data_IF_643173356864
#
_entry.id   IF_643173356864
#
_cell.length_a   1.000
_cell.length_b   1.000
_cell.length_c   1.000
_cell.angle_alpha   90.00
_cell.angle_beta   90.00
_cell.angle_gamma   90.00
#
_symmetry.space_group_name_H-M   'P 1'
#
loop_
_entity.id
_entity.type
_entity.pdbx_description
1 polymer ?
#
# COMPACT_ATOMS: atom_id res chain seq x y z
N UNK A 1 -1.73 -18.20 -14.79
CA UNK A 1 -1.77 -19.29 -13.62
C UNK A 1 -0.89 -18.62 -12.81
N UNK A 2 -1.11 -17.16 -12.19
CA UNK A 2 0.05 -17.03 -10.75
C UNK A 2 -1.20 -16.44 -9.74
N UNK A 3 -2.51 -16.75 -9.90
CA UNK A 3 -3.56 -16.44 -8.85
C UNK A 3 -4.73 -17.29 -9.43
N UNK A 4 -5.49 -17.59 -8.66
CA UNK A 4 -6.34 -18.77 -7.84
C UNK A 4 -7.55 -18.19 -8.80
N UNK A 5 -7.82 -17.00 -8.92
CA UNK A 5 -8.95 -16.36 -9.57
C UNK A 5 -8.78 -15.87 -11.16
N UNK A 6 -10.06 -16.16 -12.30
CA UNK A 6 -10.09 -16.03 -12.97
C UNK A 6 -10.23 -13.89 -13.36
N UNK A 7 -9.97 -13.29 -14.56
CA UNK A 7 -9.32 -12.10 -14.83
C UNK A 7 -10.36 -11.26 -14.66
N UNK A 8 -11.76 -11.99 -15.06
CA UNK A 8 -13.23 -11.35 -14.68
C UNK A 8 -13.41 -10.74 -13.75
N UNK A 9 -12.45 -11.56 -12.53
CA UNK A 9 -12.70 -11.37 -11.17
C UNK A 9 -12.75 -9.71 -10.58
N UNK A 10 -11.67 -9.14 -11.84
CA UNK A 10 -11.60 -7.63 -11.46
C UNK A 10 -12.77 -6.52 -11.58
N UNK A 11 -13.25 -6.97 -13.10
CA UNK A 11 -14.50 -5.91 -13.15
C UNK A 11 -16.15 -6.44 -12.43
N UNK A 12 -15.98 -7.87 -11.71
CA UNK A 12 -17.12 -8.06 -10.86
C UNK A 12 -17.04 -7.14 -9.59
N UNK A 13 -15.42 -7.57 -9.02
CA UNK A 13 -15.73 -7.14 -7.57
C UNK A 13 -15.59 -5.21 -7.81
N UNK A 14 -15.16 -4.83 -8.74
CA UNK A 14 -15.23 -3.95 -9.18
C UNK A 14 -16.95 -2.79 -9.11
N UNK A 15 -17.67 -3.82 -9.75
CA UNK A 15 -19.36 -3.79 -10.25
C UNK A 15 -19.92 -4.01 -8.36
N UNK A 16 -19.07 -4.87 -7.68
CA UNK A 16 -19.79 -5.06 -6.27
C UNK A 16 -19.07 -3.77 -5.32
N UNK A 17 -18.00 -3.42 -5.46
CA UNK A 17 -17.90 -1.74 -4.83
C UNK A 17 -18.75 -1.26 -5.16
N UNK A 18 -19.49 -0.86 -6.35
CA UNK A 18 -20.31 0.14 -6.56
C UNK A 18 -21.89 -0.21 -6.30
N UNK A 19 -22.34 -1.44 -5.91
CA UNK A 19 -23.43 -1.93 -5.40
C UNK A 19 -23.49 -1.69 -4.24
N UNK A 20 -22.12 -1.89 -2.81
CA UNK A 20 -22.27 -1.45 -1.47
C UNK A 20 -21.60 -3.28 -1.48
N UNK A 21 -21.01 -4.21 -2.26
CA UNK A 21 -21.38 -5.23 -1.22
C UNK A 21 -20.25 -5.98 -0.67
N UNK A 22 -18.94 -4.97 -0.97
CA UNK A 22 -17.66 -5.46 -0.68
C UNK A 22 -17.06 -5.36 1.06
N UNK A 23 -16.30 -5.90 1.60
CA UNK A 23 -15.73 -6.10 2.68
C UNK A 23 -15.06 -4.46 2.98
N UNK A 24 -14.90 -3.56 1.82
CA UNK A 24 -14.35 -2.21 1.99
C UNK A 24 -15.67 -1.42 2.09
N UNK A 25 -16.50 -1.57 1.25
CA UNK A 25 -17.68 -0.64 1.42
C UNK A 25 -18.02 -0.56 3.06
N UNK A 26 -18.20 -1.89 3.89
CA UNK A 26 -18.94 -2.13 5.29
C UNK A 26 -18.28 -1.48 5.82
N UNK A 27 -17.16 -1.63 5.74
CA UNK A 27 -15.89 -0.23 6.60
C UNK A 27 -15.96 1.01 6.31
N UNK A 28 -16.39 1.35 5.52
CA UNK A 28 -16.39 3.13 5.14
C UNK A 28 -17.40 3.11 5.85
N UNK A 29 -18.62 2.53 5.47
CA UNK A 29 -19.75 3.08 6.29
C UNK A 29 -19.80 3.19 7.27
N UNK A 30 -19.09 2.56 8.32
CA UNK A 30 -18.87 1.95 9.76
C UNK A 30 -17.93 3.39 10.10
N UNK A 31 -16.76 3.37 9.60
CA UNK A 31 -15.87 4.76 9.62
C UNK A 31 -16.26 5.52 9.52
N UNK A 32 -17.24 5.84 8.74
CA UNK A 32 -17.92 7.35 8.40
C UNK A 32 -16.58 7.54 7.19
N UNK A 33 -16.35 7.49 6.38
CA UNK A 33 -15.14 7.56 4.99
C UNK A 33 -15.84 7.36 3.78
N UNK A 34 -15.62 8.39 3.06
CA UNK A 34 -16.38 8.31 1.79
C UNK A 34 -15.15 7.51 0.84
N UNK A 35 -16.10 6.86 0.14
CA UNK A 35 -15.13 5.54 -0.72
C UNK A 35 -15.38 5.91 -1.80
N UNK A 36 -14.02 6.02 -2.79
CA UNK A 36 -14.31 6.63 -4.45
C UNK A 36 -13.57 5.07 -5.20
N UNK A 37 -14.11 4.58 -6.21
CA UNK A 37 -13.80 3.69 -6.72
C UNK A 37 -12.78 4.34 -8.48
N UNK A 38 -12.25 3.82 -8.22
CA UNK A 38 -11.31 4.62 -9.62
C UNK A 38 -11.25 3.49 -10.50
N UNK A 39 -11.87 3.65 -11.39
CA UNK A 39 -11.76 2.50 -12.36
C UNK A 39 -10.29 2.63 -13.58
N UNK A 40 -9.25 1.65 -13.67
CA UNK A 40 -8.27 1.52 -14.48
C UNK A 40 -8.53 0.73 -15.69
N UNK A 41 -8.56 0.74 -16.47
CA UNK A 41 -7.99 0.33 -17.60
C UNK A 41 -8.52 -1.12 -17.73
N UNK A 42 -9.43 -1.37 -17.23
CA UNK A 42 -10.32 -2.81 -16.75
C UNK A 42 -10.38 -3.73 -18.29
N UNK A 43 -10.76 -2.88 -19.36
CA UNK A 43 -10.35 -3.46 -20.65
C UNK A 43 -9.04 -3.86 -21.43
N UNK A 44 -8.43 -3.67 -20.55
CA UNK A 44 -6.69 -3.43 -21.28
C UNK A 44 -5.86 -3.75 -20.33
N UNK A 45 -5.58 -5.05 -20.17
CA UNK A 45 -5.08 -5.87 -19.13
C UNK A 45 -3.32 -5.20 -19.53
N UNK A 46 -2.59 -5.01 -17.91
CA UNK A 46 -0.63 -5.13 -18.54
C UNK A 46 -0.29 -6.41 -19.42
N UNK A 47 0.43 -6.00 -19.95
CA UNK A 47 1.10 -6.79 -20.34
C UNK A 47 2.18 -7.79 -19.74
N UNK A 48 2.51 -8.97 -20.03
CA UNK A 48 3.61 -10.19 -19.19
C UNK A 48 5.00 -9.47 -18.87
N UNK A 49 5.46 -8.97 -17.82
CA UNK A 49 6.09 -8.64 -17.44
C UNK A 49 7.60 -10.02 -18.05
N UNK A 50 7.53 -10.94 -18.01
CA UNK A 50 8.44 -11.80 -18.33
C UNK A 50 9.07 -11.65 -19.89
N UNK A 51 8.18 -10.89 -20.50
CA UNK A 51 8.57 -10.85 -21.92
C UNK A 51 8.70 -9.78 -22.54
N UNK A 52 8.00 -8.15 -21.68
CA UNK A 52 7.76 -7.32 -22.06
C UNK A 52 7.67 -6.34 -21.05
N UNK A 53 7.88 -5.29 -21.32
CA UNK A 53 7.36 -4.44 -20.47
C UNK A 53 6.01 -4.50 -20.06
N UNK A 54 5.19 -4.16 -18.87
CA UNK A 54 3.95 -4.12 -18.46
C UNK A 54 3.10 -3.31 -18.99
N UNK A 55 3.64 -1.91 -18.72
CA UNK A 55 3.38 -0.65 -19.22
C UNK A 55 3.83 -0.27 -20.52
N UNK A 56 3.95 0.41 -21.06
CA UNK A 56 4.58 1.65 -22.37
C UNK A 56 4.57 2.70 -21.31
N UNK A 57 5.11 3.21 -21.49
CA UNK A 57 5.73 5.22 -20.66
C UNK A 57 4.67 5.96 -20.90
N UNK A 58 3.75 6.24 -21.65
CA UNK A 58 2.37 6.73 -22.15
C UNK A 58 1.52 6.10 -20.86
N UNK A 59 0.93 4.32 -20.66
CA UNK A 59 -0.09 4.51 -19.99
C UNK A 59 0.88 4.33 -18.35
N UNK A 60 1.90 3.72 -18.17
CA UNK A 60 2.80 3.92 -16.96
C UNK A 60 2.30 5.62 -16.42
N UNK A 61 2.30 6.62 -16.99
CA UNK A 61 2.48 8.41 -16.72
C UNK A 61 0.70 8.47 -16.54
N UNK A 62 0.17 8.07 -17.29
CA UNK A 62 -1.40 8.31 -17.48
C UNK A 62 -2.15 7.58 -16.31
N UNK A 63 -1.40 6.50 -15.85
CA UNK A 63 -2.20 5.71 -14.92
C UNK A 63 -2.10 6.67 -13.45
N UNK A 64 0.03 7.09 -13.62
CA UNK A 64 -0.16 7.92 -12.14
C UNK A 64 -0.35 9.25 -12.23
N UNK A 65 -0.91 10.04 -13.31
CA UNK A 65 -1.55 11.09 -13.38
C UNK A 65 -2.90 11.09 -12.96
N UNK A 66 -3.63 10.00 -13.06
CA UNK A 66 -5.39 9.51 -13.34
C UNK A 66 -4.91 9.52 -11.41
N UNK A 67 -4.39 8.63 -10.50
CA UNK A 67 -3.82 8.62 -9.39
C UNK A 67 -3.66 9.64 -8.53
N UNK A 68 -2.94 10.44 -9.22
CA UNK A 68 -2.71 12.40 -9.34
C UNK A 68 -4.14 12.98 -8.88
N UNK A 69 -5.28 13.05 -9.60
CA UNK A 69 -6.35 13.23 -9.72
C UNK A 69 -7.24 12.59 -8.69
N UNK A 70 -6.67 11.53 -7.51
CA UNK A 70 -7.95 11.01 -6.67
C UNK A 70 -7.92 12.12 -5.15
N UNK A 71 -6.42 12.92 -5.42
CA UNK A 71 -6.64 13.65 -3.75
C UNK A 71 -6.73 15.27 -4.25
N UNK A 72 -7.61 15.69 -3.89
CA UNK A 72 -8.39 16.90 -3.18
C UNK A 72 -7.29 17.84 -1.98
N UNK A 73 -7.56 19.45 -2.55
CA UNK A 73 -6.59 20.03 -1.61
C UNK A 73 -8.12 20.24 -0.59
N UNK A 74 -7.41 19.79 0.78
CA UNK A 74 -8.54 19.88 2.02
C UNK A 74 -8.93 18.22 2.50
N UNK A 75 -8.18 17.66 1.80
CA UNK A 75 -8.86 15.98 2.43
C UNK A 75 -7.66 15.93 3.57
N UNK A 76 -8.76 15.60 4.77
CA UNK A 76 -7.71 15.56 6.30
C UNK A 76 -6.89 13.95 6.22
N UNK A 77 -7.20 12.88 5.40
CA UNK A 77 -6.38 11.83 5.03
C UNK A 77 -6.85 11.18 3.71
N UNK A 78 -5.84 10.00 3.61
CA UNK A 78 -6.23 9.60 2.21
C UNK A 78 -5.98 7.75 2.43
N UNK A 79 -6.86 7.51 2.67
CA UNK A 79 -6.87 5.88 2.94
C UNK A 79 -6.69 5.15 1.15
N UNK A 80 -5.55 4.19 0.80
CA UNK A 80 -5.65 3.85 -0.19
C UNK A 80 -5.68 2.02 -0.24
N UNK A 81 -6.28 1.48 -1.34
CA UNK A 81 -6.59 0.35 -1.58
C UNK A 81 -6.47 0.08 -2.95
N UNK A 82 -6.34 -1.46 -3.40
CA UNK A 82 -6.36 -1.86 -4.91
C UNK A 82 -7.20 -2.91 -5.08
N UNK A 83 -7.55 -3.12 -6.14
CA UNK A 83 -8.21 -4.35 -6.31
C UNK A 83 -7.76 -4.78 -7.76
N UNK A 84 -6.90 -5.97 -8.16
CA UNK A 84 -6.39 -6.58 -8.87
C UNK A 84 -5.55 -7.99 -8.77
N UNK A 85 -6.73 -8.55 -9.91
CA UNK A 85 -6.27 -10.61 -10.15
C UNK A 85 -5.00 -10.37 -10.32
N UNK A 86 -3.93 -11.09 -9.42
CA UNK A 86 -2.46 -11.75 -9.74
C UNK A 86 -1.30 -10.38 -9.62
N UNK A 87 -2.01 -9.17 -9.05
CA UNK A 87 -1.12 -8.19 -8.92
C UNK A 87 -0.10 -8.41 -7.38
N UNK A 88 -0.20 -9.31 -6.89
CA UNK A 88 0.34 -9.75 -5.72
C UNK A 88 1.93 -10.10 -5.92
N UNK A 89 1.90 -10.88 -7.46
CA UNK A 89 3.06 -11.39 -8.39
C UNK A 89 3.54 -9.82 -8.60
N UNK A 90 3.20 -8.87 -9.26
CA UNK A 90 3.60 -7.81 -9.62
C UNK A 90 3.97 -6.77 -8.26
N UNK A 91 3.79 -6.93 -7.67
CA UNK A 91 3.93 -6.22 -5.76
C UNK A 91 5.35 -6.98 -5.35
N UNK A 92 5.56 -8.57 -5.78
CA UNK A 92 6.41 -8.95 -5.44
C UNK A 92 7.33 -9.41 -6.32
N UNK A 93 7.54 -8.45 -7.58
CA UNK A 93 8.59 -8.56 -8.42
C UNK A 93 8.86 -6.78 -8.71
N UNK A 94 8.00 -6.20 -8.08
CA UNK A 94 8.59 -4.39 -7.76
C UNK A 94 9.60 -4.37 -6.51
N UNK A 95 9.26 -4.86 -5.59
CA UNK A 95 9.82 -5.20 -4.57
C UNK A 95 11.49 -5.63 -4.37
N UNK A 96 11.36 -6.32 -5.07
CA UNK A 96 12.44 -7.45 -5.74
C UNK A 96 13.19 -6.64 -6.46
N UNK A 97 12.70 -5.88 -7.17
CA UNK A 97 13.50 -5.14 -8.42
C UNK A 97 13.97 -3.56 -7.93
N UNK A 98 13.12 -3.32 -6.92
CA UNK A 98 13.29 -2.09 -5.96
C UNK A 98 14.60 -2.25 -5.02
N UNK A 99 14.22 -3.95 -4.71
CA UNK A 99 15.39 -3.76 -2.83
C UNK A 99 16.45 -5.14 -2.71
N UNK A 100 16.24 -5.89 -4.43
CA UNK A 100 16.90 -6.85 -4.46
C UNK A 100 16.43 -8.12 -3.80
N UNK A 101 17.11 -9.14 -4.54
CA UNK A 101 16.79 -10.84 -3.44
C UNK A 101 15.62 -11.16 -4.68
N UNK A 102 15.21 -12.53 -4.44
CA UNK A 102 14.52 -13.18 -5.81
C UNK A 102 13.46 -13.86 -5.07
N UNK A 103 11.88 -13.85 -6.04
CA UNK A 103 11.05 -13.69 -5.87
C UNK A 103 10.60 -14.63 -4.94
N UNK A 104 11.57 -15.85 -4.91
CA UNK A 104 11.38 -16.66 -3.65
C UNK A 104 10.84 -16.00 -1.61
N UNK A 105 11.65 -14.66 -2.30
CA UNK A 105 11.85 -13.96 -0.73
C UNK A 105 10.40 -13.06 -0.67
N UNK A 106 9.81 -12.63 -2.08
CA UNK A 106 8.98 -11.55 -1.89
C UNK A 106 7.44 -12.30 -2.08
N UNK A 107 7.37 -13.34 -2.87
CA UNK A 107 6.14 -14.19 -3.24
C UNK A 107 5.57 -14.93 -1.77
N UNK A 108 4.21 -14.26 -1.65
CA UNK A 108 3.36 -14.86 -1.03
C UNK A 108 2.37 -15.71 -1.42
N UNK A 109 1.19 -16.62 -0.61
CA UNK A 109 0.05 -17.47 -1.31
C UNK A 109 -0.69 -16.19 -2.05
N UNK A 110 -0.80 -15.19 -1.86
CA UNK A 110 -2.10 -13.78 -2.32
C UNK A 110 -3.58 -14.66 -1.80
N UNK A 111 -4.28 -14.73 -3.05
CA UNK A 111 -5.28 -15.45 -2.73
C UNK A 111 -5.77 -17.07 -2.52
N UNK A 112 -4.66 -17.27 -1.65
CA UNK A 112 -4.53 -18.94 -1.09
C UNK A 112 -3.74 -19.73 -1.69
N UNK A 113 -3.03 -19.62 -2.77
CA UNK A 113 -1.68 -20.40 -3.22
C UNK A 113 -0.98 -21.13 -3.06
N UNK A 114 -0.87 -22.39 -2.95
CA UNK A 114 0.44 -23.32 -2.28
C UNK A 114 0.74 -24.18 -2.84
N UNK A 115 2.25 -24.60 -2.67
CA UNK A 115 2.94 -26.06 -3.23
C UNK A 115 3.80 -25.50 -4.62
N UNK A 116 3.15 -25.65 -5.64
CA UNK A 116 3.20 -25.46 -7.02
C UNK A 116 3.41 -24.14 -7.50
N UNK A 117 2.03 -23.78 -7.22
CA UNK A 117 1.27 -22.26 -7.56
C UNK A 117 2.60 -21.05 -6.80
N UNK A 118 2.91 -21.34 -5.91
CA UNK A 118 4.12 -20.36 -4.87
C UNK A 118 5.00 -20.64 -5.72
N UNK A 119 5.58 -21.48 -6.50
CA UNK A 119 7.10 -21.60 -6.78
C UNK A 119 6.81 -21.34 -8.32
N UNK A 120 5.50 -21.56 -9.04
CA UNK A 120 5.64 -20.77 -10.12
C UNK A 120 5.60 -19.16 -9.61
N UNK A 121 4.85 -18.71 -9.16
CA UNK A 121 4.73 -17.21 -8.78
C UNK A 121 6.45 -16.78 -8.77
N UNK A 122 7.04 -17.36 -7.67
CA UNK A 122 8.67 -17.12 -7.88
C UNK A 122 9.45 -17.33 -8.62
N UNK A 123 9.07 -18.10 -9.75
CA UNK A 123 9.89 -18.62 -10.98
C UNK A 123 9.50 -17.09 -11.79
N UNK A 124 8.06 -16.58 -12.15
CA UNK A 124 7.31 -15.97 -12.41
C UNK A 124 8.17 -14.46 -12.21
N UNK A 125 8.71 -13.92 -11.07
CA UNK A 125 9.11 -13.09 -10.40
C UNK A 125 10.65 -12.88 -11.37
N UNK A 126 11.09 -14.34 -10.68
CA UNK A 126 12.69 -14.09 -11.04
C UNK A 126 12.74 -14.06 -13.06
N UNK A 127 12.12 -14.34 -13.46
CA UNK A 127 11.73 -14.40 -15.07
C UNK A 127 11.93 -13.15 -15.50
N UNK A 128 11.21 -12.04 -14.52
CA UNK A 128 11.35 -10.73 -14.82
C UNK A 128 11.95 -9.87 -14.84
N UNK A 129 12.08 -10.21 -13.05
CA UNK A 129 13.78 -9.30 -13.12
C UNK A 129 15.00 -9.77 -13.87
N UNK A 130 15.22 -11.03 -14.67
CA UNK A 130 16.19 -11.45 -15.60
C UNK A 130 16.16 -10.85 -16.92
N UNK A 131 14.71 -10.61 -17.08
CA UNK A 131 14.50 -10.50 -18.62
C UNK A 131 14.36 -8.03 -18.40
N UNK A 132 14.61 -7.65 -16.99
CA UNK A 132 14.24 -6.21 -17.31
C UNK A 132 15.83 -5.69 -16.15
N UNK A 133 16.77 -6.45 -16.03
CA UNK A 133 17.74 -6.99 -15.38
C UNK A 133 18.57 -5.05 -15.97
N UNK A 134 18.36 -4.77 -16.58
CA UNK A 134 19.10 -3.52 -17.50
C UNK A 134 18.60 -2.08 -16.74
N UNK A 135 17.51 -1.99 -16.57
CA UNK A 135 16.56 -1.23 -16.08
C UNK A 135 16.12 -0.77 -14.44
N UNK A 136 16.10 -1.97 -13.93
CA UNK A 136 15.82 -1.75 -12.44
C UNK A 136 16.70 -1.14 -11.41
N UNK A 137 17.46 -0.02 -11.75
CA UNK A 137 17.53 1.00 -11.34
C UNK A 137 17.20 2.16 -10.98
N UNK A 138 16.26 2.50 -12.08
CA UNK A 138 15.50 3.17 -11.99
C UNK A 138 13.49 2.96 -11.54
N UNK A 139 13.46 3.52 -10.70
CA UNK A 139 12.57 2.90 -9.94
C UNK A 139 10.88 3.21 -10.80
N UNK A 140 11.20 4.18 -11.27
CA UNK A 140 10.23 3.85 -12.20
C UNK A 140 10.04 3.52 -13.61
N UNK A 141 10.80 3.15 -14.08
CA UNK A 141 11.37 1.79 -14.94
C UNK A 141 11.13 1.19 -14.05
N UNK A 142 11.31 0.39 -12.99
CA UNK A 142 11.30 -0.68 -12.44
C UNK A 142 9.07 -0.81 -12.51
N UNK A 143 8.56 0.21 -11.64
CA UNK A 143 7.37 -0.07 -12.12
C UNK A 143 6.88 0.06 -13.01
N UNK A 144 6.69 0.72 -14.13
CA UNK A 144 6.62 0.81 -15.71
C UNK A 144 6.73 -0.77 -16.15
N UNK A 145 7.78 -1.38 -15.82
CA UNK A 145 8.20 -2.73 -16.51
C UNK A 145 7.41 -3.86 -15.35
N UNK A 146 7.79 -3.89 -14.16
CA UNK A 146 7.06 -5.11 -13.56
C UNK A 146 5.51 -4.68 -12.75
N UNK A 147 4.95 -3.97 -12.71
CA UNK A 147 4.20 -3.00 -11.74
C UNK A 147 2.31 -3.63 -12.31
N UNK A 148 1.90 -2.37 -12.50
CA UNK A 148 0.52 -2.48 -12.99
C UNK A 148 -0.30 -1.16 -13.08
N UNK A 149 -1.34 -0.77 -13.61
CA UNK A 149 -2.47 0.29 -13.46
C UNK A 149 -2.54 0.71 -12.43
N UNK A 150 -2.83 0.09 -11.23
CA UNK A 150 -3.08 0.14 -10.11
C UNK A 150 -1.96 0.75 -9.23
N UNK A 151 -0.79 0.04 -9.31
CA UNK A 151 0.42 0.69 -8.32
C UNK A 151 0.80 1.53 -9.13
N UNK A 152 0.86 1.72 -10.41
CA UNK A 152 1.33 3.25 -10.91
C UNK A 152 0.41 4.34 -10.66
N UNK A 153 -1.33 4.15 -10.58
CA UNK A 153 -1.97 5.17 -9.36
C UNK A 153 -1.95 5.07 -8.09
N UNK A 154 -1.58 4.39 -7.84
CA UNK A 154 -1.20 4.46 -6.50
C UNK A 154 0.18 5.47 -6.19
N UNK A 155 1.28 4.83 -6.92
CA UNK A 155 1.98 5.92 -7.05
C UNK A 155 1.96 7.57 -7.27
N UNK A 156 1.50 7.63 -7.80
CA UNK A 156 0.78 8.77 -8.08
C UNK A 156 0.30 9.14 -7.13
N UNK A 157 -0.96 9.06 -6.87
CA UNK A 157 -1.93 9.09 -5.55
C UNK A 157 -1.16 9.59 -4.40
N UNK A 158 0.01 8.74 -3.59
CA UNK A 158 0.90 9.04 -2.90
C UNK A 158 1.70 10.14 -2.82
N UNK A 159 2.04 10.28 -4.20
CA UNK A 159 2.67 11.87 -4.40
C UNK A 159 1.86 12.95 -4.33
N UNK A 160 1.04 13.24 -4.95
CA UNK A 160 -0.13 14.11 -5.03
C UNK A 160 -0.13 14.37 -3.48
N UNK A 161 -0.59 13.61 -2.58
CA UNK A 161 -0.48 13.46 -0.98
C UNK A 161 0.25 14.31 -0.46
N UNK A 162 1.37 14.06 -1.00
CA UNK A 162 2.61 14.52 -0.67
C UNK A 162 3.06 16.32 -0.63
N UNK A 163 2.56 16.65 -2.35
CA UNK A 163 2.42 18.47 -2.72
C UNK A 163 1.65 18.80 -2.50
N UNK A 164 0.01 18.04 -1.73
CA UNK A 164 -1.35 18.42 -1.50
C UNK A 164 -0.63 18.78 0.03
N UNK A 165 -0.24 18.35 0.92
CA UNK A 165 0.11 18.01 2.34
C UNK A 165 -0.67 17.39 3.46
N UNK A 166 -1.28 16.34 2.21
CA UNK A 166 -2.17 14.68 3.07
C UNK A 166 -2.11 14.17 3.52
N UNK A 167 -1.83 13.77 4.57
CA UNK A 167 -1.91 12.09 5.26
C UNK A 167 -2.27 10.80 4.45
N UNK A 168 -1.57 10.08 4.12
CA UNK A 168 -2.11 8.70 4.22
C UNK A 168 -2.07 7.78 4.71
N UNK A 169 -3.34 6.82 4.80
CA UNK A 169 -2.67 5.48 5.47
C UNK A 169 -3.09 4.36 4.17
N UNK A 170 -1.62 3.74 4.09
CA UNK A 170 -1.46 2.29 3.02
C UNK A 170 -2.21 1.69 3.68
N UNK A 171 -2.72 0.31 2.92
CA UNK A 171 -3.51 -0.66 3.26
C UNK A 171 -2.09 -2.18 3.21
N UNK A 172 -2.20 -3.06 2.41
CA UNK A 172 -1.76 -3.99 2.42
C UNK A 172 -0.61 -4.11 1.29
N UNK A 173 0.23 -5.33 1.41
CA UNK A 173 1.53 -5.57 0.37
C UNK A 173 1.46 -4.97 -0.58
N UNK A 174 0.42 -5.09 -1.72
CA UNK A 174 0.15 -4.35 -3.14
C UNK A 174 0.24 -2.72 -3.00
N UNK A 175 -0.47 -2.24 -2.13
CA UNK A 175 -0.70 -0.72 -1.45
C UNK A 175 0.71 -0.08 -1.59
N UNK A 176 1.32 -0.81 -0.13
CA UNK A 176 2.82 -0.71 0.14
C UNK A 176 3.97 -0.50 -0.47
N UNK A 177 3.39 -1.67 -1.49
CA UNK A 177 4.74 -2.20 -2.86
C UNK A 177 4.76 -0.48 -3.95
N UNK A 178 3.74 -0.52 -4.47
CA UNK A 178 3.35 0.98 -5.40
C UNK A 178 4.37 2.01 -4.70
N UNK A 179 3.70 2.20 -3.09
CA UNK A 179 4.14 3.21 -2.67
C UNK A 179 5.59 3.52 -2.37
N UNK A 180 6.48 1.93 -1.97
CA UNK A 180 7.65 1.84 -2.21
C UNK A 180 8.71 2.31 -3.34
N UNK A 181 7.80 2.64 -4.45
CA UNK A 181 8.75 3.01 -5.55
C UNK A 181 9.08 4.69 -5.03
N UNK A 182 8.37 5.77 -4.83
CA UNK A 182 8.75 6.61 -4.19
C UNK A 182 10.31 6.60 -3.44
N UNK A 183 10.00 5.47 -2.37
CA UNK A 183 10.73 5.91 -1.25
C UNK A 183 12.26 4.97 -2.02
N UNK A 184 12.29 3.93 -2.96
CA UNK A 184 13.62 4.47 -3.50
C UNK A 184 13.55 5.08 -4.36
N UNK A 185 12.90 6.19 -5.19
CA UNK A 185 13.08 7.46 -5.50
C UNK A 185 14.14 8.58 -5.01
N UNK A 186 13.52 8.91 -3.62
CA UNK A 186 14.20 9.26 -2.80
C UNK A 186 13.35 9.49 -0.93
N UNK A 187 14.66 9.24 -0.36
CA UNK A 187 14.47 8.88 0.99
C UNK A 187 13.40 9.94 1.72
N UNK A 188 12.77 9.66 2.84
CA UNK A 188 11.56 10.57 3.40
C UNK A 188 10.72 11.09 2.62
N UNK A 189 10.55 10.55 1.20
CA UNK A 189 9.23 10.65 0.44
C UNK A 189 8.02 9.97 0.79
N UNK A 190 7.90 8.87 1.64
CA UNK A 190 6.89 8.67 2.81
C UNK A 190 6.96 8.89 4.04
N UNK A 191 7.23 10.20 4.69
CA UNK A 191 7.29 10.35 5.85
C UNK A 191 5.48 10.92 6.30
N UNK A 192 4.62 11.45 5.32
CA UNK A 192 3.47 11.72 4.96
C UNK A 192 2.33 10.23 5.35
N UNK A 193 3.29 9.05 5.30
CA UNK A 193 2.36 8.11 4.93
C UNK A 193 2.36 6.85 5.96
N UNK A 194 1.67 6.47 6.72
CA UNK A 194 1.58 5.67 7.42
C UNK A 194 1.13 3.68 6.87
N UNK A 195 1.24 2.76 7.44
CA UNK A 195 0.92 1.60 7.25
C UNK A 195 -0.33 1.08 7.82
N UNK A 196 -1.35 1.11 7.84
CA UNK A 196 -2.54 0.59 8.26
C UNK A 196 -2.57 -0.57 9.06
N UNK A 197 -2.21 -1.93 8.00
CA UNK A 197 -1.83 -3.42 8.34
C UNK A 197 -0.54 -3.89 7.91
N UNK A 198 0.04 -5.19 9.16
CA UNK A 198 0.94 -6.01 8.29
C UNK A 198 -0.07 -6.96 7.26
N UNK A 199 0.52 -6.95 6.37
CA UNK A 199 -0.80 -8.48 5.34
C UNK A 199 0.15 -9.68 6.00
N UNK A 200 -0.58 -10.70 5.63
CA UNK A 200 -0.13 -11.84 5.75
C UNK A 200 0.47 -12.19 4.50
N UNK A 201 0.99 -11.47 3.66
CA UNK A 201 2.02 -11.80 2.49
C UNK A 201 3.41 -11.68 2.98
N UNK A 202 4.49 -12.70 3.26
CA UNK A 202 5.14 -12.61 3.85
C UNK A 202 6.23 -11.52 3.18
N UNK A 203 5.90 -11.10 2.22
CA UNK A 203 6.91 -10.22 1.68
C UNK A 203 6.96 -8.84 1.97
N UNK A 204 5.23 -8.09 2.50
CA UNK A 204 5.05 -7.53 3.37
C UNK A 204 5.64 -7.01 4.44
N UNK A 205 6.24 -7.91 5.49
CA UNK A 205 7.05 -7.50 6.71
C UNK A 205 8.48 -7.24 6.13
N UNK A 206 9.18 -7.31 5.23
CA UNK A 206 10.16 -7.39 4.77
C UNK A 206 10.16 -5.91 3.93
N UNK A 207 9.32 -5.54 3.15
CA UNK A 207 9.01 -4.36 2.49
C UNK A 207 8.53 -3.68 3.76
N UNK A 208 8.01 -3.64 4.79
CA UNK A 208 8.18 -2.53 5.97
C UNK A 208 9.61 -2.43 6.39
N UNK A 209 10.62 -3.48 6.77
CA UNK A 209 11.87 -3.00 6.97
C UNK A 209 12.37 -2.35 5.81
N UNK A 210 12.62 -2.49 4.69
CA UNK A 210 13.29 -1.97 3.76
C UNK A 210 12.79 -0.23 3.54
N UNK A 211 11.65 -0.17 3.97
CA UNK A 211 11.23 1.52 3.93
C UNK A 211 11.21 2.17 5.51
N UNK A 212 11.53 1.18 6.75
CA UNK A 212 11.29 2.40 7.55
C UNK A 212 10.31 1.90 7.98
N UNK A 213 8.81 1.36 8.26
CA UNK A 213 8.12 1.46 8.62
C UNK A 213 7.54 0.87 9.61
N UNK A 214 6.41 1.19 10.39
CA UNK A 214 5.56 -0.22 11.42
C UNK A 214 4.47 0.23 10.98
N UNK A 215 3.53 -1.06 10.29
CA UNK A 215 1.98 -0.93 10.40
C UNK A 215 1.72 -1.00 11.44
N UNK A 216 0.32 -0.10 11.44
CA UNK A 216 -0.48 0.00 13.17
C UNK A 216 -1.23 -0.88 13.72
N UNK A 217 -1.62 -2.24 13.05
CA UNK A 217 -2.25 -3.41 13.19
C UNK A 217 -1.64 -4.33 12.49
N UNK A 218 -1.73 -5.39 13.36
CA UNK A 218 -1.08 -7.26 12.88
C UNK A 218 -2.66 -8.17 13.44
N UNK A 219 -3.41 -8.09 12.57
CA UNK A 219 -4.61 -9.07 12.69
C UNK A 219 -4.84 -10.47 11.65
N UNK A 220 -3.88 -10.59 10.94
CA UNK A 220 -3.74 -11.91 9.99
C UNK A 220 -4.52 -11.71 8.64
N UNK A 221 -4.51 -10.17 8.31
CA UNK A 221 -5.51 -9.62 7.21
C UNK A 221 -4.55 -10.02 5.96
N UNK A 222 -5.42 -10.26 4.82
CA UNK A 222 -4.73 -10.59 3.57
C UNK A 222 -5.37 -9.91 2.34
N UNK A 223 -7.00 -9.39 2.52
CA UNK A 223 -7.99 -9.07 1.47
C UNK A 223 -7.44 -8.06 0.55
N UNK A 224 -6.70 -7.04 1.27
CA UNK A 224 -6.50 -5.96 0.07
C UNK A 224 -7.96 -4.55 0.09
N UNK A 225 -7.91 -4.24 -0.93
CA UNK A 225 -9.15 -3.20 -0.91
C UNK A 225 -9.16 -1.92 -0.55
N UNK A 226 -8.05 -1.58 0.58
CA UNK A 226 -8.36 -0.09 1.49
C UNK A 226 -8.22 -1.11 3.01
N UNK A 227 -8.94 -1.78 3.35
CA UNK A 227 -9.93 -2.63 4.32
C UNK A 227 -8.87 -2.18 5.58
N UNK A 228 -7.25 -2.39 5.39
CA UNK A 228 -6.70 -2.44 6.27
C UNK A 228 -6.70 -1.12 6.83
N UNK A 229 -6.51 -0.03 5.95
CA UNK A 229 -6.15 1.91 6.05
C UNK A 229 -7.51 1.60 6.32
N UNK A 230 -8.61 1.68 6.11
CA UNK A 230 -9.66 1.78 6.75
C UNK A 230 -10.31 1.57 8.43
N UNK A 231 -9.85 0.02 9.01
CA UNK A 231 -9.53 -0.54 9.95
C UNK A 231 -8.85 0.34 11.30
N UNK A 232 -7.34 1.03 10.48
CA UNK A 232 -6.46 1.82 10.95
C UNK A 232 -6.83 3.20 11.47
N UNK A 233 -7.47 3.87 10.46
CA UNK A 233 -8.18 4.96 10.89
C UNK A 233 -8.61 5.51 11.84
N UNK A 234 -9.51 4.11 12.68
CA UNK A 234 -9.90 4.46 14.00
C UNK A 234 -8.94 5.34 14.87
N UNK A 235 -7.74 3.80 14.95
CA UNK A 235 -6.57 4.57 15.73
C UNK A 235 -5.58 5.97 15.72
N UNK A 236 -5.88 6.15 14.35
CA UNK A 236 -5.45 7.63 14.17
C UNK A 236 -6.29 8.49 14.51
N UNK A 237 -7.89 8.46 14.35
CA UNK A 237 -8.54 9.36 14.95
C UNK A 237 -8.68 9.53 16.25
N UNK A 238 -8.64 8.20 17.10
CA UNK A 238 -8.55 8.14 18.95
C UNK A 238 -7.01 9.17 19.13
N UNK A 239 -5.84 8.64 18.24
CA UNK A 239 -5.04 9.39 18.69
C UNK A 239 -5.14 11.43 18.38
N UNK A 240 -5.70 11.76 17.57
CA UNK A 240 -6.02 13.08 17.66
C UNK A 240 -7.04 13.84 18.55
N UNK A 241 -7.95 13.18 19.04
CA UNK A 241 -9.08 12.90 20.14
C UNK A 241 -8.23 13.23 21.28
N UNK A 242 -7.17 12.09 21.30
CA UNK A 242 -6.24 12.29 22.75
C UNK A 242 -5.50 13.35 22.64
N UNK A 243 -4.79 13.61 21.68
CA UNK A 243 -4.19 14.85 21.30
C UNK A 243 -4.66 16.54 21.86
N UNK A 244 -6.02 16.47 20.83
CA UNK A 244 -6.81 18.04 21.08
C UNK A 244 -7.96 17.89 22.10
N UNK A 245 -8.09 16.44 22.55
CA UNK A 245 -9.35 16.57 23.85
C UNK A 245 -9.13 16.46 25.27
N UNK A 246 -7.73 15.67 25.11
CA UNK A 246 -7.01 15.37 26.82
C UNK A 246 -6.62 16.71 27.67
N UNK A 247 -7.53 16.65 28.73
CA UNK A 247 -6.84 17.91 29.99
C UNK A 247 -5.50 18.08 30.13
N UNK A 248 -4.40 18.76 30.09
CA UNK A 248 -3.58 18.85 31.05
C UNK A 248 -3.20 18.40 32.51
N UNK A 249 -2.45 18.23 33.09
CA UNK A 249 -2.69 17.90 34.70
C UNK A 249 -3.00 19.30 35.25
N UNK A 250 -2.36 20.63 34.73
CA UNK A 250 -2.41 21.63 35.21
C UNK A 250 -4.42 22.10 35.21
N UNK A 251 -4.64 21.56 33.91
CA UNK A 251 -6.43 21.79 33.86
C UNK A 251 -7.15 21.02 34.70
N UNK A 252 -6.74 19.82 34.78
CA UNK A 252 -7.24 18.63 35.42
C UNK A 252 -7.05 18.55 36.88
N UNK A 253 -6.21 19.33 37.36
CA UNK A 253 -5.79 19.80 38.80
C UNK A 253 -5.06 18.47 39.68
N UNK A 254 -4.40 17.92 38.54
CA UNK A 254 -3.54 16.41 38.78
C UNK A 254 -2.48 16.84 39.54
N UNK A 255 -1.75 17.00 40.75
CA UNK A 255 -0.96 16.43 41.48
C UNK A 255 -0.08 16.05 40.78
N UNK A 256 1.26 16.94 40.29
CA UNK A 256 2.58 16.17 39.55
C UNK A 256 3.62 15.90 40.87
N UNK A 257 4.27 14.81 40.83
CA UNK A 257 4.63 14.24 41.26
C UNK A 257 6.22 15.85 41.97
N UNK A 258 6.33 16.06 42.81
CA UNK A 258 7.71 17.17 43.17
C UNK A 258 8.50 16.48 43.11
N UNK A 259 9.69 16.98 42.52
CA UNK A 259 10.50 16.21 42.20
C UNK A 259 11.47 16.52 43.88
N UNK A 260 11.88 15.69 43.92
CA UNK A 260 12.19 15.52 45.35
C UNK A 260 13.76 15.74 45.71
N UNK A 261 13.86 17.18 45.57
CA UNK A 261 15.42 17.55 46.23
C UNK A 261 15.67 16.78 47.07
N UNK A 262 17.09 16.47 46.55
CA UNK A 262 17.78 15.06 47.84
C UNK A 262 18.51 16.50 49.15
N UNK A 263 17.87 16.41 49.54
CA UNK A 263 18.44 17.28 51.10
C UNK A 263 19.05 15.83 51.22
N UNK A 264 20.20 15.51 51.03
CA UNK A 264 21.24 14.87 52.23
C UNK A 264 22.27 15.85 51.99
N UNK A 265 21.71 16.93 52.99
CA UNK A 265 22.98 17.25 54.17
C UNK A 265 23.03 16.19 55.17
N UNK A 266 24.23 15.46 55.08
CA UNK A 266 24.80 15.14 56.85
C UNK A 266 25.82 13.84 56.22
#
# INVERSE_FOLDING_TARGET
GVSAYPVEVTSQMVQNFINGGAAINQLCEQADVEMRVHEMALEKPTRDFTREPALDESQCMEAMTYGMTSVETGMDMLCLGEMGIANTTSAAALCAGLFGGKGKEWVGPGTGMAGKGLRLKARVVDAGLAFHRGHLKDPLEALRRLGGHELAAITGAVLAARLLSVPVLLDGFACTAAAAVLHALAKGSLDHCQVGHVSMEPGHRRLLEKIGKKALLDLSMRLGEGTGAVLALGLVRSAVACHTGMASFAEAEVSTKERSDDKHGG
#
